data_IF_721956351914
#
_entry.id   IF_721956351914
#
_cell.length_a   1.000
_cell.length_b   1.000
_cell.length_c   1.000
_cell.angle_alpha   90.00
_cell.angle_beta   90.00
_cell.angle_gamma   90.00
#
_symmetry.space_group_name_H-M   'P 1'
#
loop_
_entity.id
_entity.type
_entity.pdbx_description
1 polymer ?
#
# COMPACT_ATOMS: atom_id res chain seq x y z
N UNK A 1 -16.59 29.07 -26.91
CA UNK A 1 -16.43 28.06 -26.44
C UNK A 1 -15.28 27.86 -24.98
N UNK A 2 -15.66 27.97 -23.67
CA UNK A 2 -14.54 28.09 -22.96
C UNK A 2 -13.90 26.20 -22.51
N UNK A 3 -12.52 26.44 -22.70
CA UNK A 3 -11.76 25.39 -22.69
C UNK A 3 -12.18 24.70 -21.56
N UNK A 4 -12.38 23.47 -20.85
CA UNK A 4 -12.83 22.69 -19.94
C UNK A 4 -11.20 22.65 -19.16
N UNK A 5 -11.73 23.02 -17.69
CA UNK A 5 -10.90 23.45 -16.78
C UNK A 5 -10.35 21.91 -16.27
N UNK A 6 -8.57 21.86 -16.65
CA UNK A 6 -8.01 20.17 -16.23
C UNK A 6 -8.10 20.27 -14.41
N UNK A 7 -8.97 18.87 -14.44
CA UNK A 7 -9.24 18.92 -12.96
C UNK A 7 -8.19 19.04 -11.89
N UNK A 8 -7.71 19.52 -11.04
CA UNK A 8 -6.79 19.86 -9.46
C UNK A 8 -6.55 18.45 -9.51
N UNK A 9 -6.99 17.60 -9.19
CA UNK A 9 -6.37 15.99 -8.98
C UNK A 9 -5.68 15.39 -10.65
N UNK A 10 -5.76 15.72 -11.38
CA UNK A 10 -4.40 15.55 -12.32
C UNK A 10 -3.38 16.47 -12.13
N UNK A 11 -3.53 17.54 -12.05
CA UNK A 11 -2.70 18.84 -11.71
C UNK A 11 -1.42 17.99 -10.68
N UNK A 12 -2.52 17.23 -9.43
CA UNK A 12 -1.83 16.93 -8.31
C UNK A 12 -1.00 15.73 -8.46
N UNK A 13 -1.51 14.44 -9.42
CA UNK A 13 -0.93 13.96 -9.75
C UNK A 13 0.38 14.14 -10.97
N UNK A 14 0.41 15.18 -11.62
CA UNK A 14 1.59 15.32 -12.34
C UNK A 14 2.43 16.14 -11.47
N UNK A 15 1.90 16.88 -10.59
CA UNK A 15 3.17 17.70 -9.36
C UNK A 15 3.82 16.62 -8.96
N UNK A 16 3.05 15.68 -8.30
CA UNK A 16 3.80 14.33 -7.87
C UNK A 16 4.79 14.10 -8.14
N UNK A 17 4.74 13.39 -9.88
CA UNK A 17 5.58 12.98 -10.61
C UNK A 17 6.31 13.59 -11.01
N UNK A 18 6.47 14.61 -11.34
CA UNK A 18 7.75 15.30 -11.80
C UNK A 18 8.25 16.06 -10.83
N UNK A 19 7.51 16.02 -9.37
CA UNK A 19 8.71 16.30 -8.00
C UNK A 19 9.60 14.96 -7.62
N UNK A 20 9.11 13.99 -7.98
CA UNK A 20 9.51 12.66 -7.98
C UNK A 20 11.06 12.71 -8.48
N UNK A 21 10.90 12.92 -10.14
CA UNK A 21 11.57 12.83 -10.61
C UNK A 21 13.13 14.08 -10.84
N UNK A 22 12.22 15.52 -9.84
CA UNK A 22 13.58 16.72 -10.05
C UNK A 22 14.20 16.33 -8.40
N UNK A 23 13.27 15.45 -7.43
CA UNK A 23 14.10 15.21 -6.74
C UNK A 23 15.19 14.20 -6.67
N UNK A 24 14.94 13.29 -7.21
CA UNK A 24 16.10 12.42 -8.06
C UNK A 24 16.91 12.69 -8.67
N UNK A 25 16.73 13.87 -9.77
CA UNK A 25 17.64 14.75 -10.09
C UNK A 25 18.66 15.29 -9.11
N UNK A 26 18.01 16.10 -8.26
CA UNK A 26 18.72 16.95 -7.44
C UNK A 26 19.90 15.58 -6.33
N UNK A 27 19.26 14.62 -6.02
CA UNK A 27 19.68 13.62 -5.16
C UNK A 27 20.89 13.19 -5.97
N UNK A 28 20.72 12.73 -7.59
CA UNK A 28 22.06 12.76 -8.22
C UNK A 28 22.73 13.95 -8.23
N UNK A 29 22.57 15.19 -8.70
CA UNK A 29 23.03 16.16 -8.20
C UNK A 29 24.29 16.35 -7.47
N UNK A 30 23.74 16.19 -6.32
CA UNK A 30 24.61 16.22 -4.81
C UNK A 30 25.37 15.02 -4.74
N UNK A 31 25.31 13.67 -5.19
CA UNK A 31 25.68 13.05 -5.42
C UNK A 31 27.15 13.14 -6.19
N UNK A 32 26.97 14.19 -7.24
CA UNK A 32 28.13 14.33 -8.03
C UNK A 32 29.16 15.35 -7.61
N UNK A 33 28.16 16.21 -6.85
CA UNK A 33 29.01 17.11 -6.37
C UNK A 33 29.60 16.68 -5.07
N UNK A 34 29.44 15.96 -3.99
CA UNK A 34 29.84 15.23 -3.28
C UNK A 34 31.65 14.46 -3.96
N UNK A 35 31.01 13.61 -5.07
CA UNK A 35 32.06 12.89 -5.48
C UNK A 35 32.95 13.71 -5.92
N UNK A 36 32.58 15.06 -6.96
CA UNK A 36 33.85 16.28 -7.32
C UNK A 36 34.61 16.41 -6.10
N UNK A 37 33.84 17.35 -4.82
CA UNK A 37 34.58 17.57 -3.87
C UNK A 37 35.17 17.14 -3.31
N UNK A 38 35.59 15.37 -2.97
CA UNK A 38 36.34 14.83 -2.26
C UNK A 38 37.32 14.24 -3.38
N UNK A 39 36.88 14.26 -4.61
CA UNK A 39 38.34 14.24 -5.61
C UNK A 39 38.60 15.55 -5.53
N UNK A 40 38.75 16.61 -5.40
CA UNK A 40 39.19 17.82 -5.18
C UNK A 40 39.99 17.93 -4.28
N UNK A 41 39.29 17.49 -3.24
CA UNK A 41 40.12 17.58 -1.78
C UNK A 41 41.36 16.84 -1.83
N UNK A 42 40.69 15.40 -2.22
CA UNK A 42 42.00 14.38 -2.48
C UNK A 42 43.18 15.17 -3.09
N UNK A 43 43.27 16.01 -3.96
CA UNK A 43 44.30 16.50 -5.36
C UNK A 43 45.06 17.54 -4.42
N UNK A 44 43.90 18.31 -3.29
CA UNK A 44 44.58 19.27 -2.66
C UNK A 44 45.09 18.76 -1.72
N UNK A 45 44.98 17.79 -0.68
CA UNK A 45 45.91 17.17 -0.08
C UNK A 45 47.26 16.75 -0.38
N UNK A 46 47.57 15.90 -1.12
CA UNK A 46 48.34 16.01 -1.81
C UNK A 46 49.70 17.37 -2.07
N UNK A 47 48.95 18.89 -2.28
CA UNK A 47 49.75 19.59 -1.32
C UNK A 47 49.53 20.05 0.04
N UNK A 48 51.01 20.30 0.68
CA UNK A 48 50.81 20.68 2.02
C UNK A 48 50.07 21.71 2.59
N UNK A 49 48.89 21.25 2.96
CA UNK A 49 47.56 21.73 3.41
C UNK A 49 47.69 21.72 4.56
N UNK A 50 47.25 23.04 5.34
CA UNK A 50 47.39 23.67 6.61
C UNK A 50 46.40 22.94 7.48
N UNK A 51 46.67 22.52 9.06
CA UNK A 51 45.37 20.99 9.62
C UNK A 51 44.35 21.89 9.31
N UNK A 52 43.69 22.97 9.29
CA UNK A 52 42.37 23.12 9.52
C UNK A 52 41.49 23.36 8.42
N UNK A 53 42.38 22.94 7.45
CA UNK A 53 41.68 23.04 6.18
C UNK A 53 41.59 21.38 5.64
N UNK A 54 42.40 20.84 6.57
CA UNK A 54 42.67 18.96 6.19
C UNK A 54 41.62 18.63 7.30
N UNK A 55 40.69 19.28 8.62
CA UNK A 55 40.11 18.97 9.14
C UNK A 55 38.84 19.37 8.48
N UNK A 56 38.45 20.36 7.77
CA UNK A 56 37.10 21.03 7.06
C UNK A 56 36.83 20.04 6.45
N UNK A 57 38.31 19.35 5.45
CA UNK A 57 37.75 18.75 4.43
C UNK A 57 36.95 16.98 4.67
N UNK A 58 38.18 16.58 5.63
CA UNK A 58 37.45 15.32 6.36
C UNK A 58 36.27 15.33 6.90
N UNK A 59 35.83 16.44 7.29
CA UNK A 59 34.12 16.11 8.31
C UNK A 59 33.28 16.73 6.96
N UNK A 60 33.72 17.16 5.97
CA UNK A 60 32.91 17.23 4.64
C UNK A 60 32.86 15.86 4.13
N UNK A 61 33.98 15.25 4.05
CA UNK A 61 33.65 13.74 3.72
C UNK A 61 32.84 13.00 4.26
N UNK A 62 32.99 13.45 6.07
CA UNK A 62 32.38 12.08 6.34
C UNK A 62 30.93 12.42 6.59
N UNK A 63 30.58 14.07 6.63
CA UNK A 63 29.31 14.25 6.37
C UNK A 63 28.52 13.52 4.94
N UNK A 64 29.39 14.21 4.02
CA UNK A 64 28.86 13.37 2.45
C UNK A 64 28.45 11.87 2.56
N UNK A 65 29.29 10.93 2.86
CA UNK A 65 29.58 9.47 2.98
C UNK A 65 28.10 9.30 4.07
N UNK A 66 27.93 9.77 5.10
CA UNK A 66 26.67 9.45 5.90
C UNK A 66 25.47 9.71 5.14
N UNK A 67 25.49 11.10 4.74
CA UNK A 67 24.16 11.20 3.96
C UNK A 67 23.97 10.59 3.15
N UNK A 68 25.29 9.98 1.75
CA UNK A 68 25.51 8.75 0.83
C UNK A 68 24.33 7.45 1.66
N UNK A 69 25.38 6.90 2.68
CA UNK A 69 24.24 5.96 3.58
C UNK A 69 23.37 5.96 3.86
N UNK A 70 22.56 7.04 4.04
CA UNK A 70 21.12 7.28 4.45
C UNK A 70 20.80 7.24 3.32
N UNK A 71 20.76 8.00 1.67
CA UNK A 71 19.86 8.38 0.81
C UNK A 71 20.04 6.82 -0.25
N UNK A 72 21.23 6.60 -0.21
CA UNK A 72 21.55 4.96 -1.31
C UNK A 72 20.60 4.17 -1.16
N UNK A 73 20.02 4.11 -0.24
CA UNK A 73 18.80 2.70 0.09
C UNK A 73 17.96 3.10 -0.53
N UNK A 74 16.95 4.14 -0.54
CA UNK A 74 16.12 4.24 -1.12
C UNK A 74 16.26 5.11 -2.52
N UNK A 75 17.41 5.41 -3.10
CA UNK A 75 17.97 5.47 -4.33
C UNK A 75 18.25 4.62 -5.06
N UNK A 76 18.53 3.35 -4.67
CA UNK A 76 19.07 1.95 -4.88
C UNK A 76 17.75 0.96 -5.11
N UNK A 77 16.67 1.42 -4.50
CA UNK A 77 15.49 0.67 -4.74
C UNK A 77 14.40 1.42 -5.55
N UNK A 78 14.88 2.59 -5.61
CA UNK A 78 14.30 3.29 -6.77
C UNK A 78 15.14 3.25 -8.18
N UNK A 79 15.90 2.87 -8.31
CA UNK A 79 16.76 2.40 -9.26
C UNK A 79 16.83 0.78 -9.94
N UNK A 80 16.64 0.05 -8.75
CA UNK A 80 16.71 -1.62 -9.03
C UNK A 80 14.86 -1.46 -9.93
N UNK A 81 14.21 -0.58 -8.85
CA UNK A 81 12.30 -0.33 -9.90
C UNK A 81 12.76 -0.03 -11.39
N UNK A 82 14.14 0.34 -11.26
CA UNK A 82 13.71 1.42 -12.76
C UNK A 82 14.89 0.42 -13.58
N UNK A 83 15.77 -0.29 -12.99
CA UNK A 83 16.36 -0.80 -13.56
C UNK A 83 17.32 -2.58 -13.29
N UNK A 84 16.49 -3.15 -12.50
CA UNK A 84 16.64 -4.50 -11.94
C UNK A 84 15.62 -5.49 -12.98
N UNK A 85 16.29 -6.90 -12.82
CA UNK A 85 15.38 -7.79 -13.43
C UNK A 85 14.22 -7.92 -12.88
N UNK A 86 13.17 -7.54 -14.01
CA UNK A 86 11.54 -7.47 -14.10
C UNK A 86 11.14 -8.16 -12.77
N UNK A 87 11.68 -9.41 -13.03
CA UNK A 87 11.23 -10.46 -11.67
C UNK A 87 11.08 -10.71 -10.26
N UNK A 88 11.85 -9.80 -9.85
CA UNK A 88 11.91 -9.60 -8.12
C UNK A 88 11.54 -8.71 -7.68
N UNK A 89 10.30 -8.35 -6.58
CA UNK A 89 10.51 -6.91 -6.07
C UNK A 89 10.91 -7.43 -4.28
N UNK A 90 11.79 -6.21 -3.51
CA UNK A 90 11.86 -6.23 -2.42
C UNK A 90 11.80 -5.54 -1.59
N UNK A 91 10.56 -5.78 -0.64
CA UNK A 91 10.10 -5.26 0.33
C UNK A 91 10.44 -5.75 1.96
N UNK A 92 11.28 -4.21 2.44
CA UNK A 92 12.20 -4.46 3.80
C UNK A 92 12.12 -5.94 3.94
N UNK A 93 11.80 -6.55 4.45
CA UNK A 93 12.83 -8.08 4.57
C UNK A 93 11.88 -9.12 3.74
N UNK A 94 10.85 -8.94 2.71
CA UNK A 94 10.08 -9.68 2.06
C UNK A 94 10.90 -9.34 0.76
N UNK A 95 11.02 -10.93 0.28
CA UNK A 95 10.90 -10.84 -1.16
C UNK A 95 9.32 -11.53 -2.08
N UNK A 96 9.21 -10.39 -3.28
CA UNK A 96 7.69 -10.61 -3.58
C UNK A 96 8.08 -11.12 -5.02
N UNK A 97 7.96 -11.94 -5.54
CA UNK A 97 7.87 -11.85 -7.25
C UNK A 97 6.81 -11.21 -7.54
N UNK A 98 7.53 -10.31 -8.35
CA UNK A 98 6.53 -9.56 -9.68
C UNK A 98 6.96 -10.36 -11.18
N UNK A 99 5.63 -10.48 -11.37
CA UNK A 99 5.90 -11.21 -12.79
C UNK A 99 4.52 -10.13 -13.89
N UNK A 100 5.40 -10.18 -15.33
CA UNK A 100 4.74 -9.51 -15.89
C UNK A 100 5.62 -7.75 -15.80
N UNK A 101 5.16 -6.97 -16.55
CA UNK A 101 5.31 -5.81 -17.04
C UNK A 101 4.71 -4.42 -16.52
N UNK A 102 4.91 -4.61 -15.01
CA UNK A 102 3.46 -3.25 -14.21
C UNK A 102 4.46 -2.02 -14.46
N UNK A 103 3.54 -0.67 -14.53
CA UNK A 103 4.12 0.34 -14.43
C UNK A 103 4.64 0.66 -13.18
N UNK A 104 5.47 2.01 -13.34
CA UNK A 104 6.43 2.71 -12.07
C UNK A 104 5.55 2.93 -10.91
N UNK A 105 3.82 3.58 -12.04
CA UNK A 105 2.82 4.04 -10.66
C UNK A 105 2.33 2.75 -10.39
N UNK A 106 1.95 1.44 -10.59
CA UNK A 106 1.85 0.24 -10.24
C UNK A 106 2.22 -0.09 -9.33
N UNK A 107 4.15 -0.13 -9.56
CA UNK A 107 4.92 -0.34 -8.37
C UNK A 107 5.21 0.64 -7.41
N UNK A 108 4.65 1.93 -7.17
CA UNK A 108 4.31 2.61 -6.03
C UNK A 108 3.60 2.32 -5.48
N UNK A 109 2.07 2.27 -5.62
CA UNK A 109 0.71 1.96 -5.39
C UNK A 109 0.57 0.51 -4.48
N UNK A 110 1.69 -0.64 -5.16
CA UNK A 110 1.94 -1.73 -4.33
C UNK A 110 2.66 -1.51 -2.67
N UNK A 111 3.96 -0.74 -3.00
CA UNK A 111 4.86 0.08 -2.14
C UNK A 111 4.21 0.55 -0.72
N UNK A 112 3.19 1.44 -1.66
CA UNK A 112 2.09 2.79 -0.67
C UNK A 112 1.16 1.64 0.07
N UNK A 113 0.42 0.59 -0.05
CA UNK A 113 -0.26 -0.76 -0.13
C UNK A 113 0.43 -1.46 1.10
N UNK A 114 1.53 -1.66 1.11
CA UNK A 114 2.25 -2.39 2.40
C UNK A 114 2.65 -0.82 3.08
N UNK A 115 2.81 -0.16 3.32
CA UNK A 115 3.09 0.80 4.34
C UNK A 115 1.79 0.81 5.39
N UNK A 116 0.72 0.43 5.02
CA UNK A 116 -0.26 0.15 5.91
C UNK A 116 -1.31 -0.81 6.41
N UNK A 117 -0.10 -1.95 6.46
CA UNK A 117 -0.06 -2.97 6.29
C UNK A 117 0.85 -3.57 7.66
N UNK A 118 0.21 -4.98 8.31
CA UNK A 118 0.33 -5.80 8.84
C UNK A 118 1.97 -6.39 8.40
N UNK A 119 3.13 -6.69 8.65
CA UNK A 119 4.17 -7.55 8.38
C UNK A 119 3.94 -8.66 8.08
N UNK A 120 2.89 -9.27 9.11
CA UNK A 120 2.13 -11.01 8.66
C UNK A 120 1.70 -10.91 7.70
N UNK A 121 0.53 -10.35 7.42
CA UNK A 121 -0.17 -9.98 6.18
C UNK A 121 0.42 -9.92 5.11
N UNK A 122 1.59 -9.01 4.93
CA UNK A 122 2.38 -9.05 3.80
C UNK A 122 3.38 -10.27 3.56
N UNK A 123 3.90 -11.14 5.09
CA UNK A 123 4.12 -12.52 4.59
C UNK A 123 3.83 -13.42 3.71
N UNK A 124 2.46 -13.17 3.31
CA UNK A 124 1.52 -14.38 2.84
C UNK A 124 1.63 -14.67 0.93
N UNK A 125 1.97 -13.32 0.74
CA UNK A 125 2.56 -12.51 -0.57
C UNK A 125 3.64 -13.25 -1.08
N UNK A 126 3.83 -14.43 -2.01
CA UNK A 126 4.76 -14.80 -2.51
C UNK A 126 4.78 -13.98 -4.15
N UNK A 127 3.80 -14.08 -4.65
CA UNK A 127 3.50 -13.16 -6.20
C UNK A 127 2.98 -12.41 -6.31
N UNK A 128 3.29 -11.57 -7.03
CA UNK A 128 2.02 -10.72 -8.10
C UNK A 128 2.32 -10.84 -9.48
N UNK A 129 1.29 -11.13 -9.97
CA UNK A 129 1.50 -11.63 -11.81
C UNK A 129 0.55 -10.58 -12.11
N UNK A 130 0.71 -9.98 -12.88
CA UNK A 130 0.63 -9.03 -14.32
C UNK A 130 0.10 -9.54 -15.69
N UNK A 131 -1.14 -9.71 -16.34
CA UNK A 131 -1.23 -10.36 -17.39
C UNK A 131 -1.85 -11.63 -17.27
N UNK A 132 -2.52 -12.18 -16.36
CA UNK A 132 -2.98 -13.60 -16.51
C UNK A 132 -4.49 -13.38 -16.35
N UNK A 133 -5.32 -12.84 -17.72
CA UNK A 133 -6.16 -13.15 -18.54
C UNK A 133 -6.81 -14.47 -18.07
N UNK A 134 -6.10 -15.00 -18.51
CA UNK A 134 -6.95 -16.89 -18.39
C UNK A 134 -7.17 -17.05 -17.30
N UNK A 135 -6.90 -16.71 -15.65
CA UNK A 135 -7.45 -16.95 -14.42
C UNK A 135 -8.96 -16.06 -13.80
N UNK A 136 -9.55 -15.43 -15.14
CA UNK A 136 -10.44 -14.46 -14.44
C UNK A 136 -11.61 -15.04 -15.16
N UNK A 137 -12.32 -15.35 -14.16
CA UNK A 137 -13.95 -15.95 -14.20
C UNK A 137 -15.19 -15.05 -15.01
N UNK A 138 -14.65 -13.49 -15.24
CA UNK A 138 -15.76 -12.78 -15.87
C UNK A 138 -14.68 -11.20 -16.13
N UNK A 139 -15.41 -10.65 -17.05
CA UNK A 139 -14.52 -9.38 -17.52
C UNK A 139 -14.53 -8.42 -16.49
N UNK A 140 -15.70 -8.34 -15.10
CA UNK A 140 -15.37 -7.42 -14.04
C UNK A 140 -14.62 -7.93 -13.16
N UNK A 141 -13.90 -9.14 -13.49
CA UNK A 141 -12.88 -9.53 -12.26
C UNK A 141 -11.94 -8.39 -12.29
N UNK A 142 -11.06 -7.19 -11.02
CA UNK A 142 -9.98 -6.60 -11.66
C UNK A 142 -8.71 -7.25 -11.08
N UNK A 143 -8.84 -8.00 -9.90
CA UNK A 143 -7.75 -8.86 -9.45
C UNK A 143 -8.38 -9.70 -8.82
N UNK A 144 -7.44 -10.89 -8.61
CA UNK A 144 -8.29 -12.12 -7.66
C UNK A 144 -7.11 -12.76 -7.15
N UNK A 145 -7.27 -13.46 -5.88
CA UNK A 145 -6.34 -14.41 -5.04
C UNK A 145 -6.37 -15.81 -5.60
N UNK A 146 -5.38 -16.41 -6.53
CA UNK A 146 -5.16 -17.37 -7.49
C UNK A 146 -5.02 -18.66 -6.50
N UNK A 147 -6.22 -19.44 -6.03
CA UNK A 147 -6.18 -20.03 -5.35
C UNK A 147 -5.09 -21.28 -4.01
N UNK A 148 -4.77 -19.95 -3.42
CA UNK A 148 -4.30 -20.80 -1.92
C UNK A 148 -2.83 -20.55 -1.67
N UNK A 149 -2.21 -19.86 -3.23
CA UNK A 149 -0.58 -20.00 -2.76
C UNK A 149 0.34 -18.88 -2.57
N UNK A 150 -0.57 -17.75 -2.04
CA UNK A 150 0.16 -16.35 -2.02
C UNK A 150 0.43 -16.15 -3.29
N UNK A 151 -0.30 -16.00 -4.07
CA UNK A 151 -0.40 -15.27 -5.57
C UNK A 151 -1.54 -14.34 -5.65
N UNK A 152 -1.28 -12.93 -5.97
CA UNK A 152 -2.71 -12.15 -6.24
C UNK A 152 -2.38 -11.89 -7.86
N UNK A 153 -3.21 -12.37 -8.58
CA UNK A 153 -4.05 -12.03 -10.14
C UNK A 153 -3.82 -11.27 -10.58
N UNK A 154 -3.74 -10.10 -11.23
CA UNK A 154 -4.52 -8.64 -11.64
C UNK A 154 -4.11 -8.80 -13.33
N UNK A 155 -4.96 -8.34 -13.82
CA UNK A 155 -6.07 -8.14 -15.10
C UNK A 155 -4.99 -7.31 -15.87
N UNK A 156 -4.54 -7.24 -17.10
CA UNK A 156 -3.41 -6.18 -17.75
C UNK A 156 -3.49 -4.86 -17.75
N UNK A 157 -5.25 -4.63 -18.22
CA UNK A 157 -5.98 -3.23 -18.51
C UNK A 157 -6.29 -3.00 -17.35
N UNK A 158 -5.88 -3.26 -16.10
CA UNK A 158 -6.53 -2.91 -15.19
C UNK A 158 -5.20 -1.91 -14.16
N UNK A 159 -5.53 -0.57 -13.59
CA UNK A 159 -4.55 0.02 -12.85
C UNK A 159 -4.94 -0.45 -11.09
N UNK A 160 -3.80 -1.53 -10.93
CA UNK A 160 -3.76 -1.92 -9.81
C UNK A 160 -3.27 -0.71 -8.66
N UNK A 161 -4.53 -0.62 -8.11
CA UNK A 161 -4.34 0.89 -6.78
C UNK A 161 -3.87 0.04 -5.82
N UNK A 162 -3.56 0.69 -4.62
CA UNK A 162 -3.04 0.21 -3.08
C UNK A 162 -4.07 -0.46 -2.54
N UNK A 163 -5.51 0.01 -2.80
CA UNK A 163 -6.62 -0.36 -2.19
C UNK A 163 -6.87 -2.01 -2.59
N UNK A 164 -6.79 -2.91 -4.07
CA UNK A 164 -6.64 -3.72 -4.53
C UNK A 164 -5.85 -4.71 -3.94
N UNK A 165 -4.48 -4.02 -3.66
CA UNK A 165 -3.25 -4.64 -3.44
C UNK A 165 -3.73 -5.15 -1.67
N UNK A 166 -4.28 -4.37 -1.20
CA UNK A 166 -4.60 -4.86 0.34
C UNK A 166 -5.93 -5.46 0.47
N UNK A 167 -6.16 -5.52 -0.51
CA UNK A 167 -8.02 -6.46 -0.69
C UNK A 167 -7.84 -7.55 -0.67
N UNK A 168 -6.47 -7.91 -1.89
CA UNK A 168 -6.22 -9.18 -2.31
C UNK A 168 -5.17 -10.22 -0.93
N UNK A 169 -4.58 -9.56 -0.57
CA UNK A 169 -3.79 -9.82 0.65
C UNK A 169 -4.51 -10.67 1.51
N UNK A 170 -5.81 -9.24 2.04
CA UNK A 170 -6.43 -9.98 2.87
C UNK A 170 -6.94 -11.23 3.07
N UNK A 171 -7.19 -11.57 1.73
CA UNK A 171 -7.70 -12.80 0.99
C UNK A 171 -6.71 -13.80 1.11
N UNK A 172 -5.49 -13.46 0.94
CA UNK A 172 -4.36 -14.25 1.33
C UNK A 172 -4.53 -14.82 3.09
N UNK A 173 -4.65 -14.07 3.48
CA UNK A 173 -3.92 -14.25 5.58
C UNK A 173 -5.68 -14.83 5.59
N UNK A 174 -6.85 -14.33 5.03
CA UNK A 174 -7.98 -14.88 5.23
C UNK A 174 -7.90 -16.10 5.42
N UNK A 175 -7.39 -16.97 4.27
CA UNK A 175 -7.18 -18.71 3.71
C UNK A 175 -6.94 -19.06 4.78
N UNK A 176 -5.09 -18.74 5.67
CA UNK A 176 -3.88 -18.83 5.81
C UNK A 176 -5.02 -18.95 7.43
N UNK A 177 -5.60 -17.88 7.80
CA UNK A 177 -6.13 -17.95 9.07
C UNK A 177 -7.06 -19.14 9.43
N UNK A 178 -7.75 -19.52 8.26
CA UNK A 178 -9.01 -20.90 7.96
C UNK A 178 -10.03 -20.74 8.63
N UNK A 179 -11.05 -21.75 8.78
CA UNK A 179 -11.81 -22.09 8.57
C UNK A 179 -12.95 -21.69 10.25
N UNK A 180 -12.20 -21.56 11.31
CA UNK A 180 -12.18 -21.13 12.80
C UNK A 180 -12.28 -19.62 13.04
N UNK A 181 -11.49 -18.51 12.01
CA UNK A 181 -11.85 -17.27 11.84
C UNK A 181 -13.10 -16.98 11.12
N UNK A 182 -13.39 -17.39 9.61
CA UNK A 182 -14.27 -17.11 9.49
C UNK A 182 -16.10 -17.72 9.60
N UNK A 183 -15.62 -18.71 10.85
CA UNK A 183 -17.25 -18.79 11.42
C UNK A 183 -17.36 -18.01 12.21
N UNK A 184 -15.84 -17.27 13.65
CA UNK A 184 -16.01 -16.56 13.76
C UNK A 184 -16.99 -14.90 13.35
N UNK A 185 -16.20 -14.58 12.54
CA UNK A 185 -16.42 -13.30 11.45
C UNK A 185 -17.89 -13.35 11.39
N UNK A 186 -18.34 -14.80 10.59
CA UNK A 186 -19.42 -15.16 10.28
C UNK A 186 -20.93 -14.68 11.01
N UNK A 187 -20.44 -15.35 12.57
CA UNK A 187 -21.33 -15.18 13.68
C UNK A 187 -21.75 -13.30 14.22
N UNK A 188 -20.01 -13.37 14.01
CA UNK A 188 -20.23 -11.35 14.38
C UNK A 188 -21.19 -10.65 13.15
N UNK A 189 -20.47 -11.32 11.94
CA UNK A 189 -21.55 -10.47 11.00
C UNK A 189 -23.39 -10.64 11.21
N UNK A 190 -23.70 -11.53 11.74
CA UNK A 190 -24.65 -12.40 12.05
C UNK A 190 -25.22 -12.91 10.42
N UNK A 191 -26.04 -14.06 10.47
CA UNK A 191 -26.64 -14.84 9.79
C UNK A 191 -27.46 -14.08 8.28
N UNK A 192 -27.99 -13.01 8.41
CA UNK A 192 -28.60 -12.42 7.42
C UNK A 192 -27.86 -11.61 6.66
N UNK A 193 -26.68 -11.16 6.67
CA UNK A 193 -26.03 -10.12 6.24
C UNK A 193 -25.47 -10.45 5.14
N UNK A 194 -24.83 -12.03 4.49
CA UNK A 194 -24.62 -12.39 3.26
C UNK A 194 -25.75 -12.77 2.45
N UNK A 195 -25.64 -12.41 0.85
CA UNK A 195 -26.64 -12.78 0.13
C UNK A 195 -27.62 -11.65 0.09
N UNK A 196 -28.04 -10.67 0.70
CA UNK A 196 -28.55 -9.99 0.46
C UNK A 196 -28.47 -8.56 -0.89
N UNK A 197 -29.69 -9.01 -1.19
CA UNK A 197 -29.75 -8.16 -2.66
C UNK A 197 -29.40 -6.71 -3.17
N UNK A 198 -27.74 -6.77 -3.09
CA UNK A 198 -27.38 -5.37 -3.60
C UNK A 198 -27.45 -5.75 -5.13
N UNK A 199 -28.11 -3.94 -5.81
CA UNK A 199 -28.08 -4.10 -7.15
C UNK A 199 -26.33 -4.03 -7.48
N UNK A 200 -25.79 -4.98 -8.63
CA UNK A 200 -24.45 -4.28 -9.24
C UNK A 200 -25.38 -3.47 -10.01
N UNK A 201 -24.99 -1.99 -10.39
CA UNK A 201 -25.31 -1.35 -11.53
C UNK A 201 -24.27 -1.52 -12.55
N UNK A 202 -24.82 -1.29 -14.06
CA UNK A 202 -24.36 -1.48 -14.73
C UNK A 202 -22.99 -0.66 -15.13
N UNK A 203 -22.27 -0.32 -13.78
CA UNK A 203 -21.28 0.74 -13.67
C UNK A 203 -19.90 -0.42 -12.94
N UNK A 204 -20.50 -1.47 -12.00
CA UNK A 204 -19.69 -2.28 -11.56
C UNK A 204 -19.40 -2.09 -9.91
N UNK A 205 -19.86 -1.22 -9.91
CA UNK A 205 -20.30 -0.54 -8.54
C UNK A 205 -21.12 -0.81 -7.63
N UNK A 206 -21.03 -1.87 -6.82
CA UNK A 206 -21.99 -2.71 -5.85
C UNK A 206 -22.58 -1.49 -4.76
N UNK A 207 -23.92 -1.24 -4.80
CA UNK A 207 -24.26 -0.13 -3.72
C UNK A 207 -26.00 -1.34 -3.23
N UNK A 208 -26.53 -0.33 -2.19
CA UNK A 208 -27.43 -0.79 -1.11
C UNK A 208 -28.61 -0.44 -2.21
N UNK A 209 -30.08 -0.94 -1.59
CA UNK A 209 -31.26 -1.29 -2.31
C UNK A 209 -31.64 0.05 -2.45
N UNK A 210 -31.06 1.54 -1.57
CA UNK A 210 -31.02 2.39 -1.34
C UNK A 210 -30.55 3.59 -2.22
N UNK A 211 -29.78 2.91 -3.03
CA UNK A 211 -28.46 3.26 -3.80
C UNK A 211 -27.42 3.97 -2.97
N UNK A 212 -27.26 3.86 -1.94
CA UNK A 212 -25.99 4.25 -1.17
C UNK A 212 -25.10 3.26 -1.10
N UNK A 213 -24.27 3.33 -0.69
CA UNK A 213 -22.64 2.71 -0.37
C UNK A 213 -22.35 2.96 0.88
N UNK A 214 -22.81 3.44 2.00
CA UNK A 214 -21.98 3.59 3.00
C UNK A 214 -22.66 2.35 4.42
N UNK A 215 -21.31 2.79 5.05
CA UNK A 215 -20.94 1.02 6.24
C UNK A 215 -22.76 0.98 6.91
N UNK A 216 -23.09 -0.11 6.75
CA UNK A 216 -24.62 -0.78 7.34
C UNK A 216 -24.32 -2.34 7.90
N UNK A 217 -25.05 -2.70 8.60
CA UNK A 217 -25.64 -3.91 8.91
C UNK A 217 -24.33 -4.97 9.42
N UNK A 218 -23.08 -3.94 9.68
CA UNK A 218 -21.97 -4.85 10.37
C UNK A 218 -20.56 -4.77 8.86
N UNK A 219 -21.35 -4.53 7.79
CA UNK A 219 -20.31 -4.50 6.85
C UNK A 219 -19.94 -2.70 6.34
N UNK A 220 -18.75 -2.67 6.12
CA UNK A 220 -18.14 -1.14 5.63
C UNK A 220 -18.40 -0.80 4.33
N UNK A 221 -19.00 -1.67 3.41
CA UNK A 221 -19.47 -1.28 1.95
C UNK A 221 -20.60 -2.62 1.63
N UNK A 222 -21.31 -2.41 0.52
CA UNK A 222 -22.21 -3.42 0.08
C UNK A 222 -21.33 -4.34 -0.59
N UNK A 223 -20.45 -4.30 -1.39
CA UNK A 223 -19.72 -5.38 -1.93
C UNK A 223 -19.05 -6.50 -0.68
N UNK A 224 -18.32 -6.23 0.52
CA UNK A 224 -18.38 -6.97 2.05
C UNK A 224 -19.57 -7.58 2.00
N UNK A 225 -20.92 -7.25 1.62
CA UNK A 225 -22.13 -8.22 1.82
C UNK A 225 -22.54 -8.65 1.06
N UNK A 226 -21.24 -9.45 -0.32
CA UNK A 226 -21.73 -10.25 -0.92
C UNK A 226 -21.04 -10.92 -0.36
N UNK A 227 -20.50 -11.60 0.27
CA UNK A 227 -20.32 -13.01 1.00
C UNK A 227 -19.21 -12.61 2.22
N UNK A 228 -18.52 -13.51 2.59
CA UNK A 228 -18.01 -13.52 3.97
C UNK A 228 -16.49 -13.25 3.70
N UNK A 229 -15.88 -13.63 2.92
CA UNK A 229 -14.66 -13.50 2.11
C UNK A 229 -14.37 -11.78 1.82
N UNK A 230 -15.52 -11.32 0.47
CA UNK A 230 -15.42 -9.86 0.61
C UNK A 230 -15.34 -8.98 1.89
N UNK A 231 -16.22 -9.36 2.53
CA UNK A 231 -16.45 -9.08 4.12
C UNK A 231 -15.33 -8.47 4.87
N UNK A 232 -14.07 -9.71 5.08
CA UNK A 232 -13.24 -9.47 5.50
C UNK A 232 -12.32 -8.59 5.08
N UNK A 233 -12.00 -8.83 3.53
CA UNK A 233 -10.86 -8.38 2.44
C UNK A 233 -11.52 -6.44 2.66
N UNK A 234 -12.29 -6.42 2.61
CA UNK A 234 -13.02 -4.83 2.26
C UNK A 234 -13.34 -4.27 3.09
N UNK A 235 -13.23 -5.07 4.96
CA UNK A 235 -13.32 -4.30 6.27
C UNK A 235 -11.32 -4.29 6.71
N UNK A 236 -10.75 -5.32 6.08
CA UNK A 236 -9.39 -4.72 6.45
C UNK A 236 -8.64 -4.02 5.28
N UNK A 237 -8.96 -3.63 4.54
CA UNK A 237 -9.13 -2.64 3.43
C UNK A 237 -9.40 -1.38 3.84
N UNK A 238 -10.84 -1.12 4.42
CA UNK A 238 -11.13 0.22 5.04
C UNK A 238 -10.21 0.43 6.23
N UNK A 239 -9.60 -0.23 7.04
CA UNK A 239 -9.39 -0.47 8.54
C UNK A 239 -7.80 0.63 7.98
N UNK A 240 -7.29 -0.11 6.65
CA UNK A 240 -5.42 0.41 6.00
C UNK A 240 -5.74 1.84 5.64
N UNK A 241 -6.92 1.85 4.75
CA UNK A 241 -7.09 3.28 4.27
C UNK A 241 -6.85 4.52 5.20
N UNK A 242 -8.37 3.88 6.64
CA UNK A 242 -8.01 4.74 7.48
C UNK A 242 -7.10 5.11 8.50
N UNK A 243 -5.93 4.57 8.43
CA UNK A 243 -4.43 4.17 9.08
C UNK A 243 -3.83 5.37 8.21
N UNK A 244 -3.92 5.19 7.17
CA UNK A 244 -3.01 5.76 6.12
C UNK A 244 -3.62 7.35 6.23
N UNK A 245 -5.05 7.52 6.30
CA UNK A 245 -5.25 8.82 5.92
C UNK A 245 -4.91 9.81 6.91
N UNK A 246 -5.33 8.81 8.73
CA UNK A 246 -4.94 9.51 9.87
C UNK A 246 -3.62 10.09 9.56
N UNK A 247 -2.08 9.32 9.09
CA UNK A 247 -1.03 9.53 9.14
C UNK A 247 -1.07 10.96 8.35
N UNK A 248 -1.97 11.31 7.34
CA UNK A 248 -1.94 12.56 6.85
C UNK A 248 -3.19 13.70 7.92
N UNK A 249 -3.75 13.47 8.46
CA UNK A 249 -5.04 14.10 9.32
C UNK A 249 -5.35 13.82 10.28
N UNK A 250 -4.29 14.64 11.25
CA UNK A 250 -4.45 13.46 12.60
C UNK A 250 -5.68 14.40 13.45
N UNK A 251 -6.65 14.76 12.95
CA UNK A 251 -8.21 15.49 13.50
C UNK A 251 -9.35 14.47 13.09
N UNK A 252 -9.36 13.60 12.14
CA UNK A 252 -10.53 12.53 11.70
C UNK A 252 -10.86 11.73 12.26
N UNK A 253 -12.55 11.77 12.73
CA UNK A 253 -13.09 10.93 13.40
C UNK A 253 -13.58 10.03 12.78
N UNK A 254 -12.94 8.55 12.45
CA UNK A 254 -14.51 7.79 11.53
C UNK A 254 -14.93 7.48 12.29
N UNK A 255 -16.73 7.45 11.82
CA UNK A 255 -18.10 7.06 12.17
C UNK A 255 -18.41 6.02 11.43
N UNK A 256 -17.91 4.44 12.00
CA UNK A 256 -18.53 3.37 11.75
C UNK A 256 -19.91 3.17 12.79
N UNK A 257 -20.40 4.58 12.76
CA UNK A 257 -21.60 3.86 13.76
C UNK A 257 -21.44 3.46 14.97
N UNK A 258 -22.86 2.91 15.79
CA UNK A 258 -22.83 2.29 16.67
C UNK A 258 -22.81 0.98 16.94
N UNK A 259 -22.89 -0.05 15.93
CA UNK A 259 -22.95 -1.30 15.19
C UNK A 259 -21.94 -1.46 16.29
N UNK A 260 -22.56 -2.78 17.14
CA UNK A 260 -21.16 -3.58 18.14
C UNK A 260 -20.04 -4.10 16.85
N UNK A 261 -21.24 -5.06 15.99
CA UNK A 261 -20.39 -5.55 15.10
C UNK A 261 -18.90 -5.22 14.66
N UNK A 262 -18.55 -3.89 14.40
CA UNK A 262 -17.19 -3.30 13.68
C UNK A 262 -16.52 -3.19 15.10
N UNK A 263 -16.96 -3.33 16.07
CA UNK A 263 -15.80 -3.80 17.09
C UNK A 263 -15.36 -4.95 17.75
N UNK A 264 -16.47 -5.74 17.36
CA UNK A 264 -15.96 -6.86 17.22
C UNK A 264 -15.54 -7.41 16.26
N UNK A 265 -16.04 -7.28 14.89
CA UNK A 265 -14.51 -7.49 14.05
C UNK A 265 -13.38 -7.18 14.24
N UNK A 266 -12.98 -5.64 14.50
CA UNK A 266 -11.60 -5.53 14.47
C UNK A 266 -10.86 -5.75 16.04
N UNK A 267 -11.83 -6.72 16.78
CA UNK A 267 -11.07 -7.49 17.86
C UNK A 267 -10.74 -8.84 17.31
N UNK A 268 -11.50 -9.43 16.42
CA UNK A 268 -10.96 -10.54 15.38
C UNK A 268 -9.95 -10.65 14.60
N UNK A 269 -9.72 -9.32 13.86
CA UNK A 269 -8.83 -9.12 13.40
C UNK A 269 -7.47 -8.38 14.15
N UNK A 270 -7.41 -8.72 15.24
CA UNK A 270 -6.12 -8.59 15.86
C UNK A 270 -5.88 -9.89 16.72
N UNK A 271 -6.91 -10.71 16.81
CA UNK A 271 -6.95 -11.92 17.86
C UNK A 271 -6.00 -13.20 16.31
N UNK A 272 -6.89 -12.95 15.15
CA UNK A 272 -5.94 -13.56 13.76
C UNK A 272 -4.93 -12.78 13.32
N UNK A 273 -4.50 -12.00 13.81
CA UNK A 273 -2.85 -10.92 13.48
C UNK A 273 -3.43 -10.44 12.31
N UNK A 274 -4.52 -10.31 11.94
CA UNK A 274 -4.28 -9.13 10.57
C UNK A 274 -4.01 -7.72 11.17
N UNK A 275 -4.22 -7.61 12.62
CA UNK A 275 -3.31 -6.12 13.29
C UNK A 275 -2.40 -6.41 14.00
N UNK A 276 -1.58 -5.85 14.25
CA UNK A 276 -0.49 -5.44 15.33
C UNK A 276 -1.15 -4.76 16.50
N UNK A 277 -0.63 -4.98 17.92
CA UNK A 277 -1.10 -4.20 19.04
C UNK A 277 -0.75 -2.89 18.71
N UNK A 278 -0.41 -2.31 17.83
CA UNK A 278 0.10 -0.54 17.52
C UNK A 278 -1.13 -0.44 16.55
N UNK A 279 -1.44 -1.05 15.65
CA UNK A 279 -2.62 -0.73 14.27
C UNK A 279 -4.16 -0.80 15.30
N UNK A 280 -3.81 -1.85 16.35
CA UNK A 280 -5.10 -2.64 17.22
C UNK A 280 -5.14 -1.10 17.79
N UNK A 281 -4.56 -0.89 18.49
CA UNK A 281 -4.63 0.56 19.36
C UNK A 281 -5.02 2.03 18.82
N UNK A 282 -4.39 2.12 17.54
CA UNK A 282 -4.63 3.32 17.04
C UNK A 282 -6.09 2.81 16.73
N UNK A 283 -6.80 1.82 15.81
CA UNK A 283 -7.89 2.23 15.09
C UNK A 283 -9.08 2.47 16.78
N UNK A 284 -8.52 1.45 17.68
CA UNK A 284 -9.61 1.52 18.46
C UNK A 284 -9.96 2.98 18.77
N UNK A 285 -9.13 3.83 19.11
CA UNK A 285 -8.77 5.09 19.47
C UNK A 285 -9.32 6.19 18.37
N UNK A 286 -9.37 5.70 17.03
CA UNK A 286 -9.82 6.57 16.32
C UNK A 286 -11.18 6.50 16.13
N UNK A 287 -11.98 5.08 16.78
CA UNK A 287 -13.44 5.07 16.43
C UNK A 287 -13.93 4.99 17.82
N UNK A 288 -13.34 5.55 18.88
CA UNK A 288 -13.79 5.54 19.86
C UNK A 288 -14.47 4.00 20.60
N UNK A 289 -14.02 3.19 20.43
CA UNK A 289 -14.65 1.82 20.67
C UNK A 289 -14.12 1.50 21.85
N UNK A 290 -14.28 1.70 23.16
CA UNK A 290 -13.88 1.16 24.76
C UNK A 290 -14.75 0.12 24.99
#
# INVERSE_FOLDING_TARGET
MAQPAIPEDLMNIFFHQYWGVILLFIKILILVLVIVAILLGWKTTKRKANLRESIAIGLLGFLSSTAFFFFAPSVYLEIQSLFGSKDYYRYNQYTILIRGDPSSIQLLEISAAFNGMNSRVISNIKTISFREDHHFGSEADLAHVGCGKGKICVKEKIFLDRSTVQHETAHLHTFKAGGKFLKQWQRTAGNDVYGQKHREPKSGLYVWEDNTDSPRYGCVSPYGATNVYEDVATFYEYLCLLIEYLHRHSNFKGNLGNDIRYKQKIDLLHEYNFLDDSEYQKIKSILNLH
#
